data_IF_227310422776
#
_entry.id   IF_227310422776
#
_cell.length_a   1.000
_cell.length_b   1.000
_cell.length_c   1.000
_cell.angle_alpha   90.00
_cell.angle_beta   90.00
_cell.angle_gamma   90.00
#
_symmetry.space_group_name_H-M   'P 1'
#
loop_
_entity.id
_entity.type
_entity.pdbx_description
1 polymer ?
#
# COMPACT_ATOMS: atom_id res chain seq x y z
N UNK A 1 15.65 -7.39 15.00
CA UNK A 1 15.57 -6.05 15.82
C UNK A 1 14.78 -5.27 15.47
N UNK A 2 15.21 -4.21 14.05
CA UNK A 2 15.02 -3.71 13.39
C UNK A 2 13.29 -3.27 12.95
N UNK A 3 12.96 -4.64 12.22
CA UNK A 3 11.22 -4.74 11.96
C UNK A 3 10.61 -4.73 12.67
N UNK A 4 11.10 -5.02 13.72
CA UNK A 4 9.82 -5.17 14.88
C UNK A 4 9.82 -4.42 15.59
N UNK A 5 10.62 -3.04 15.93
CA UNK A 5 10.51 -1.49 16.07
C UNK A 5 10.02 -1.29 15.16
N UNK A 6 9.99 -1.32 13.76
CA UNK A 6 9.35 -0.40 12.63
C UNK A 6 8.00 -1.12 12.66
N UNK A 7 7.20 -1.95 13.07
CA UNK A 7 6.04 -2.75 12.97
C UNK A 7 5.35 -2.38 14.71
N UNK A 8 6.63 -1.73 15.38
CA UNK A 8 5.69 -1.42 16.92
C UNK A 8 5.79 0.46 16.19
N UNK A 9 6.34 0.63 15.54
CA UNK A 9 6.43 2.57 15.23
C UNK A 9 5.69 2.66 14.51
N UNK A 10 4.62 1.98 13.80
CA UNK A 10 3.79 2.09 12.67
C UNK A 10 3.04 1.89 13.65
N UNK A 11 2.56 0.95 14.28
CA UNK A 11 1.02 0.75 15.63
C UNK A 11 0.94 1.73 16.21
N UNK A 12 1.92 1.93 16.67
CA UNK A 12 1.82 3.14 18.16
C UNK A 12 2.20 4.06 18.05
N UNK A 13 3.11 4.79 16.69
CA UNK A 13 2.98 6.43 16.17
C UNK A 13 1.30 6.53 15.93
N UNK A 14 0.48 5.42 15.51
CA UNK A 14 -0.61 5.66 14.67
C UNK A 14 -1.96 5.57 15.99
N UNK A 15 -1.65 5.05 16.58
CA UNK A 15 -2.50 4.73 17.79
C UNK A 15 -2.26 5.82 19.00
N UNK A 16 -1.07 6.71 19.19
CA UNK A 16 -1.22 7.79 19.78
C UNK A 16 -1.53 9.10 19.07
N UNK A 17 -1.28 8.92 17.67
CA UNK A 17 -1.97 10.00 17.13
C UNK A 17 -3.58 9.84 17.33
N UNK A 18 -4.28 8.75 17.28
CA UNK A 18 -5.73 8.68 17.63
C UNK A 18 -6.21 9.05 18.79
N UNK A 19 -5.13 8.57 19.68
CA UNK A 19 -5.83 8.98 21.11
C UNK A 19 -5.48 10.62 21.56
N UNK A 20 -5.59 10.93 20.32
CA UNK A 20 -4.98 12.54 20.29
C UNK A 20 -5.68 12.99 19.82
N UNK A 21 -7.17 12.55 19.71
CA UNK A 21 -7.89 13.30 18.78
C UNK A 21 -8.45 12.72 17.02
N UNK A 22 -7.60 12.46 16.78
CA UNK A 22 -7.54 12.59 15.36
C UNK A 22 -7.84 10.80 15.51
N UNK A 23 -9.26 10.72 15.32
CA UNK A 23 -10.03 9.31 15.76
C UNK A 23 -10.56 9.03 14.57
N UNK A 24 -10.73 7.59 13.96
CA UNK A 24 -11.77 7.29 12.82
C UNK A 24 -12.83 7.52 12.87
N UNK A 25 -13.68 8.17 13.67
CA UNK A 25 -15.23 8.22 14.17
C UNK A 25 -15.44 9.53 13.63
N UNK A 26 -14.49 10.52 14.14
CA UNK A 26 -14.56 11.87 13.72
C UNK A 26 -14.03 12.74 12.36
N UNK A 27 -12.75 11.75 12.14
CA UNK A 27 -12.17 12.66 10.68
C UNK A 27 -12.28 11.80 9.34
N UNK A 28 -12.94 11.94 8.59
CA UNK A 28 -12.52 11.26 7.30
C UNK A 28 -11.30 10.67 7.07
N UNK A 29 -11.10 9.31 6.50
CA UNK A 29 -10.37 8.56 6.46
C UNK A 29 -9.30 8.90 5.67
N UNK A 30 -9.66 9.96 4.38
CA UNK A 30 -8.68 10.58 3.58
C UNK A 30 -7.30 11.55 4.11
N UNK A 31 -8.35 11.96 4.94
CA UNK A 31 -7.74 13.05 6.18
C UNK A 31 -6.57 12.43 7.17
N UNK A 32 -7.41 11.08 7.54
CA UNK A 32 -6.07 10.19 8.37
C UNK A 32 -5.00 9.33 7.27
N UNK A 33 -5.45 9.20 6.44
CA UNK A 33 -4.35 8.59 5.10
C UNK A 33 -3.29 9.92 5.36
N UNK A 34 -3.77 11.34 4.97
CA UNK A 34 -3.02 12.31 4.86
C UNK A 34 -1.69 12.33 6.62
N UNK A 35 -2.52 12.23 7.32
CA UNK A 35 -1.47 12.28 8.66
C UNK A 35 -0.67 11.33 9.11
N UNK A 36 -1.12 9.96 8.46
CA UNK A 36 -0.24 8.84 8.31
C UNK A 36 1.11 8.68 7.46
N UNK A 37 0.61 8.97 6.42
CA UNK A 37 1.63 9.19 5.38
C UNK A 37 2.89 10.03 5.36
N UNK A 38 2.36 11.27 6.16
CA UNK A 38 3.55 12.28 6.93
C UNK A 38 4.02 12.27 7.84
N UNK A 39 3.52 11.71 8.64
CA UNK A 39 4.21 11.39 10.17
C UNK A 39 4.29 10.12 10.30
N UNK A 40 3.17 8.90 10.42
CA UNK A 40 3.74 7.27 10.69
C UNK A 40 4.60 6.76 9.85
N UNK A 41 4.38 6.77 9.20
CA UNK A 41 5.02 6.21 7.88
C UNK A 41 6.60 6.29 7.74
N UNK A 42 7.14 8.05 7.37
CA UNK A 42 8.46 8.71 7.74
C UNK A 42 9.18 7.66 9.33
N UNK A 43 8.52 7.90 10.24
CA UNK A 43 9.04 7.44 11.26
C UNK A 43 9.17 6.34 11.95
N UNK A 44 8.39 5.10 11.51
CA UNK A 44 8.59 3.87 10.96
C UNK A 44 9.23 3.24 10.57
N UNK A 45 9.83 3.90 8.77
CA UNK A 45 10.68 3.39 8.21
C UNK A 45 11.43 4.53 7.77
N UNK A 46 12.14 5.13 8.58
CA UNK A 46 13.43 5.97 8.79
C UNK A 46 14.52 4.77 8.47
N UNK A 47 15.24 5.12 7.89
CA UNK A 47 16.72 4.56 7.35
C UNK A 47 16.15 2.92 6.35
N UNK A 48 15.19 3.10 6.33
CA UNK A 48 14.63 1.37 5.09
C UNK A 48 15.04 1.24 4.00
N UNK A 49 15.59 2.36 3.38
CA UNK A 49 16.93 2.46 2.59
C UNK A 49 17.87 1.59 2.29
N UNK A 50 18.48 1.84 3.66
CA UNK A 50 19.44 0.56 4.12
C UNK A 50 19.43 -0.70 4.45
N UNK A 51 18.13 -1.11 4.25
CA UNK A 51 17.59 -2.44 4.87
C UNK A 51 17.79 -3.32 3.68
N UNK A 52 18.76 -4.23 4.19
CA UNK A 52 19.09 -5.53 3.41
C UNK A 52 18.19 -6.13 2.89
N UNK A 53 17.99 -7.48 2.43
CA UNK A 53 17.16 -8.90 2.15
C UNK A 53 15.97 -8.60 3.04
N UNK A 54 14.87 -8.29 3.16
CA UNK A 54 14.08 -8.53 3.95
C UNK A 54 13.61 -9.78 3.98
N UNK A 55 13.42 -10.89 4.85
CA UNK A 55 12.68 -12.01 4.82
C UNK A 55 11.27 -11.81 4.02
N UNK A 56 10.63 -13.01 3.92
CA UNK A 56 9.37 -13.14 3.75
C UNK A 56 8.34 -12.60 5.14
N UNK A 57 8.59 -13.50 5.84
CA UNK A 57 8.33 -13.40 7.51
C UNK A 57 8.28 -12.11 8.07
N UNK A 58 9.64 -11.00 7.85
CA UNK A 58 9.24 -9.83 8.50
C UNK A 58 8.80 -8.82 7.41
N UNK A 59 8.64 -9.11 6.44
CA UNK A 59 7.84 -8.37 5.40
C UNK A 59 5.94 -8.53 5.18
N UNK A 60 6.05 -10.25 5.77
CA UNK A 60 4.51 -9.80 6.46
C UNK A 60 4.27 -9.52 7.53
N UNK A 61 5.12 -9.16 8.40
CA UNK A 61 5.00 -8.87 9.75
C UNK A 61 4.50 -7.02 9.27
N UNK A 62 5.63 -6.41 8.73
CA UNK A 62 5.20 -4.92 8.27
C UNK A 62 3.86 -4.59 8.26
N UNK A 63 3.56 -5.93 6.61
CA UNK A 63 2.13 -5.86 6.21
C UNK A 63 0.71 -6.22 7.22
N UNK A 64 1.90 -6.42 7.94
CA UNK A 64 0.49 -6.81 8.83
C UNK A 64 0.40 -5.66 9.94
N UNK A 65 1.48 -4.60 10.25
CA UNK A 65 1.24 -3.68 10.81
C UNK A 65 0.85 -2.45 9.90
N UNK A 66 1.23 -2.45 8.53
CA UNK A 66 0.59 -1.33 7.91
C UNK A 66 -1.09 -1.30 7.72
N UNK A 67 -1.51 -2.55 6.85
CA UNK A 67 -3.13 -3.39 6.97
C UNK A 67 -3.40 -3.04 8.74
N UNK A 68 -3.04 -2.86 9.30
CA UNK A 68 -4.26 -2.69 10.94
C UNK A 68 -4.09 -1.11 10.96
N UNK A 69 -3.48 -0.72 10.24
CA UNK A 69 -3.55 0.74 10.53
C UNK A 69 -4.16 1.45 9.38
N UNK A 70 -4.34 0.88 7.91
CA UNK A 70 -4.98 1.26 7.28
C UNK A 70 -6.68 0.86 7.36
N UNK A 71 -6.56 -0.39 7.71
CA UNK A 71 -8.29 -0.50 8.06
C UNK A 71 -8.95 -0.21 9.38
N UNK A 72 -7.73 0.46 10.91
CA UNK A 72 -8.51 0.72 11.69
C UNK A 72 -8.97 2.71 11.04
N UNK A 73 -8.08 3.30 10.35
CA UNK A 73 -8.37 4.68 9.73
C UNK A 73 -10.10 4.32 9.05
N UNK A 74 -10.46 3.39 8.44
CA UNK A 74 -11.50 3.22 7.77
C UNK A 74 -12.58 2.40 8.42
N UNK A 75 -12.64 2.43 9.77
CA UNK A 75 -13.12 1.56 10.72
C UNK A 75 -13.24 0.17 10.09
N UNK A 76 -12.95 -0.32 9.37
CA UNK A 76 -13.23 -1.43 8.56
C UNK A 76 -12.95 -2.95 9.93
N UNK A 77 -13.30 -3.89 9.51
CA UNK A 77 -13.12 -5.31 10.37
C UNK A 77 -11.76 -6.02 9.80
N UNK A 78 -11.17 -6.90 10.67
CA UNK A 78 -9.77 -7.52 10.64
C UNK A 78 -9.62 -8.17 9.50
N UNK A 79 -11.08 -8.91 8.78
CA UNK A 79 -11.60 -9.64 7.77
C UNK A 79 -11.32 -9.31 6.25
N UNK A 80 -11.71 -7.71 6.45
CA UNK A 80 -11.94 -6.93 5.11
C UNK A 80 -10.57 -7.46 4.00
N UNK A 81 -11.02 -7.12 2.79
CA UNK A 81 -10.13 -7.43 2.08
C UNK A 81 -8.88 -6.61 2.01
N UNK A 82 -7.91 -7.05 2.22
CA UNK A 82 -6.51 -5.54 1.80
C UNK A 82 -6.61 -4.87 1.09
N UNK A 83 -6.36 -5.19 -0.37
CA UNK A 83 -6.45 -4.80 -0.94
C UNK A 83 -7.45 -3.75 -1.58
N UNK A 84 -9.05 -3.89 -1.17
CA UNK A 84 -9.95 -2.96 -1.28
C UNK A 84 -9.31 -2.04 -0.24
N UNK A 85 -8.79 -2.46 1.31
CA UNK A 85 -8.50 -1.65 2.01
C UNK A 85 -7.58 -0.43 2.16
N UNK A 86 -6.53 -1.05 0.94
CA UNK A 86 -5.78 0.35 0.47
C UNK A 86 -5.92 0.76 -0.73
N UNK A 87 -6.89 0.31 -1.87
CA UNK A 87 -6.95 0.88 -2.68
C UNK A 87 -8.44 1.99 -2.27
N UNK A 88 -9.19 1.22 -1.60
CA UNK A 88 -10.48 2.57 -1.01
C UNK A 88 -9.99 3.79 -0.53
N UNK A 89 -8.29 3.73 0.08
CA UNK A 89 -7.89 5.57 0.29
C UNK A 89 -6.53 5.94 -0.55
N UNK A 90 -6.59 4.77 -1.51
CA UNK A 90 -5.32 5.54 -2.09
C UNK A 90 -4.01 5.00 -1.53
N UNK A 91 -3.85 3.88 -0.80
CA UNK A 91 -2.42 3.91 -0.17
C UNK A 91 -2.20 2.29 -0.80
N UNK A 92 -0.26 2.50 -1.00
CA UNK A 92 0.27 1.51 -1.28
C UNK A 92 1.36 0.31 -0.26
N UNK A 93 0.88 -0.94 -0.79
CA UNK A 93 1.53 -1.74 -0.14
C UNK A 93 2.78 -1.21 0.97
N UNK A 94 3.30 -1.78 1.63
CA UNK A 94 3.85 -1.51 2.58
C UNK A 94 5.67 -1.72 2.10
N UNK A 95 5.66 -3.19 0.96
CA UNK A 95 6.88 -3.48 0.19
C UNK A 95 6.99 -2.25 -0.61
N UNK A 96 5.72 -1.75 -1.19
CA UNK A 96 5.87 -0.80 -2.00
C UNK A 96 6.59 0.51 -2.30
N UNK A 97 6.32 1.03 -0.56
CA UNK A 97 6.36 1.74 -0.42
C UNK A 97 7.82 1.65 -0.19
N UNK A 98 8.21 0.79 0.69
CA UNK A 98 9.75 0.41 1.36
C UNK A 98 10.82 0.73 -0.69
N UNK A 99 10.26 -0.08 -1.62
CA UNK A 99 10.84 -0.09 -3.02
C UNK A 99 11.11 1.13 -3.56
N UNK A 100 9.88 1.97 -3.42
CA UNK A 100 10.12 3.85 -4.17
C UNK A 100 10.61 4.64 -2.99
N UNK A 101 11.22 4.09 -1.49
CA UNK A 101 12.08 4.79 -0.65
C UNK A 101 13.62 4.70 -1.29
N UNK A 102 13.79 2.97 -0.91
CA UNK A 102 14.98 2.74 -1.90
C UNK A 102 15.32 3.31 -3.41
N UNK A 103 14.41 3.46 -4.22
CA UNK A 103 14.83 3.79 -5.12
C UNK A 103 14.78 5.23 -5.78
N UNK A 104 14.00 5.91 -4.74
CA UNK A 104 14.13 7.68 -4.32
C UNK A 104 15.58 7.92 -3.98
N UNK A 105 16.48 7.28 -2.62
CA UNK A 105 17.52 7.23 -2.64
C UNK A 105 18.64 7.10 -3.45
N UNK A 106 18.55 5.50 -4.18
CA UNK A 106 19.41 5.62 -5.21
C UNK A 106 19.68 6.18 -6.50
N UNK A 107 18.49 7.15 -7.07
CA UNK A 107 18.40 8.52 -7.73
C UNK A 107 19.21 9.47 -7.03
N UNK A 108 18.83 9.45 -5.90
CA UNK A 108 19.70 10.89 -4.89
C UNK A 108 20.98 10.46 -4.91
N UNK A 109 21.63 9.35 -4.87
CA UNK A 109 23.08 8.73 -4.90
C UNK A 109 23.33 9.26 -6.09
N UNK A 110 23.10 9.01 -7.18
CA UNK A 110 23.67 8.76 -8.62
C UNK A 110 24.11 10.34 -8.99
N UNK A 111 22.99 11.54 -8.64
CA UNK A 111 22.94 13.08 -9.09
C UNK A 111 23.85 13.96 -7.83
N UNK A 112 24.25 13.15 -6.73
CA UNK A 112 25.32 13.98 -5.75
C UNK A 112 26.63 14.63 -6.37
N UNK A 113 26.89 15.45 -6.45
CA UNK A 113 28.53 15.19 -7.01
C UNK A 113 29.30 14.66 -6.20
N UNK A 114 30.64 14.41 -7.00
CA UNK A 114 31.57 13.58 -6.80
C UNK A 114 32.67 13.74 -5.52
N UNK A 115 32.55 14.89 -4.96
CA UNK A 115 32.85 15.78 -3.71
C UNK A 115 31.88 14.91 -2.56
N UNK A 116 31.23 14.42 -2.38
CA UNK A 116 30.38 14.00 -1.31
C UNK A 116 30.78 12.25 -1.28
N UNK A 117 31.34 12.23 -0.13
CA UNK A 117 32.32 10.84 0.33
C UNK A 117 30.85 9.90 0.09
N UNK A 118 29.77 9.78 0.51
CA UNK A 118 28.74 9.15 0.18
C UNK A 118 28.28 8.37 -0.92
N UNK A 119 28.53 9.39 -2.31
CA UNK A 119 28.66 9.36 -3.31
C UNK A 119 30.37 8.51 -3.88
N UNK A 120 31.07 8.82 -3.45
CA UNK A 120 32.45 7.95 -3.75
C UNK A 120 32.46 6.70 -3.57
N UNK A 121 32.07 6.49 -1.75
CA UNK A 121 31.22 4.94 -1.39
C UNK A 121 30.35 4.49 -2.05
N UNK A 122 29.65 5.28 -2.69
CA UNK A 122 28.58 4.06 -3.65
C UNK A 122 29.17 3.74 -4.91
N UNK A 123 29.64 4.29 -6.03
CA UNK A 123 30.74 4.16 -6.30
C UNK A 123 31.38 3.10 -6.77
N UNK A 124 32.55 3.24 -5.29
CA UNK A 124 33.70 2.61 -4.94
C UNK A 124 32.75 0.89 -5.35
N UNK A 125 31.39 1.02 -4.08
CA UNK A 125 30.55 -0.70 -3.82
C UNK A 125 29.73 -0.83 -5.76
N UNK A 126 29.79 -0.15 -6.20
CA UNK A 126 28.78 -0.24 -7.36
C UNK A 126 30.23 -0.96 -8.31
N UNK A 127 31.19 -0.21 -8.50
CA UNK A 127 32.35 -0.93 -9.45
C UNK A 127 33.01 -1.81 -9.17
N UNK A 128 33.09 -2.61 -7.42
CA UNK A 128 33.26 -3.63 -6.84
C UNK A 128 32.03 -4.74 -7.18
N UNK A 129 31.01 -4.20 -7.64
CA UNK A 129 29.97 -5.83 -7.57
C UNK A 129 29.52 -5.62 -8.93
N UNK A 130 30.05 -4.79 -10.12
CA UNK A 130 30.04 -4.84 -11.21
C UNK A 130 31.48 -5.89 -12.11
N UNK A 131 32.65 -5.92 -11.03
CA UNK A 131 33.80 -6.72 -11.17
C UNK A 131 33.44 -8.10 -10.37
N UNK A 132 32.21 -8.53 -10.11
CA UNK A 132 32.01 -9.46 -9.34
C UNK A 132 32.84 -9.77 -8.25
N UNK A 133 33.17 -9.30 -7.50
CA UNK A 133 33.19 -9.17 -6.24
C UNK A 133 32.39 -9.52 -4.89
N UNK A 134 32.88 -11.22 -4.68
CA UNK A 134 32.06 -12.13 -4.23
C UNK A 134 31.66 -11.43 -2.56
N UNK A 135 32.32 -10.40 -1.89
CA UNK A 135 31.73 -9.44 -0.96
C UNK A 135 30.95 -8.51 -1.13
N UNK A 136 30.59 -8.18 -2.24
CA UNK A 136 29.19 -6.92 -2.29
C UNK A 136 28.00 -7.48 -1.78
N UNK A 137 27.46 -7.72 -0.64
CA UNK A 137 26.58 -7.46 0.00
C UNK A 137 26.12 -6.44 0.70
N UNK A 138 24.09 -6.20 0.68
CA UNK A 138 23.91 -5.23 0.80
C UNK A 138 23.15 -4.00 0.07
N UNK A 139 22.82 -2.77 -0.48
CA UNK A 139 22.53 -1.89 -0.99
C UNK A 139 22.89 -1.80 -2.32
N UNK A 140 23.61 -2.12 -2.86
CA UNK A 140 24.11 -2.14 -4.17
C UNK A 140 23.13 -3.31 -5.11
N UNK A 141 23.71 -4.50 -4.41
CA UNK A 141 22.66 -5.64 -5.24
C UNK A 141 21.11 -5.79 -4.94
N UNK A 142 20.84 -4.93 -3.99
CA UNK A 142 19.01 -4.66 -3.62
C UNK A 142 18.55 -3.92 -4.52
N UNK A 143 19.83 -2.94 -5.25
CA UNK A 143 19.35 -1.55 -6.25
C UNK A 143 19.15 -2.55 -7.73
N UNK A 144 20.01 -3.45 -7.70
CA UNK A 144 20.05 -4.34 -9.30
C UNK A 144 18.83 -4.97 -9.10
N UNK A 145 18.17 -5.72 -7.86
CA UNK A 145 17.08 -7.00 -7.81
C UNK A 145 15.90 -6.04 -8.27
N UNK A 146 15.83 -4.77 -7.79
CA UNK A 146 14.86 -3.49 -8.02
C UNK A 146 14.47 -3.11 -9.12
N UNK A 147 15.87 -2.61 -9.75
CA UNK A 147 15.97 -2.15 -11.11
C UNK A 147 15.08 -3.30 -12.06
N UNK A 148 15.72 -4.50 -11.81
CA UNK A 148 15.23 -5.70 -12.46
C UNK A 148 13.77 -5.69 -12.49
N UNK A 149 13.01 -5.61 -11.37
CA UNK A 149 11.98 -5.77 -11.01
C UNK A 149 10.91 -5.13 -11.16
N UNK A 150 11.38 -3.59 -11.55
CA UNK A 150 10.47 -2.60 -11.96
C UNK A 150 11.08 -2.49 -13.44
N UNK A 151 11.77 -3.07 -14.27
CA UNK A 151 12.06 -2.78 -15.32
C UNK A 151 12.57 -1.67 -15.72
N UNK A 152 14.02 -1.04 -14.65
CA UNK A 152 14.60 0.08 -14.12
C UNK A 152 15.76 0.04 -14.80
N UNK A 153 16.31 -1.10 -15.69
CA UNK A 153 17.57 -1.06 -15.58
C UNK A 153 18.51 -0.11 -16.56
N UNK A 154 17.86 0.07 -17.90
CA UNK A 154 18.12 1.45 -18.84
C UNK A 154 18.49 2.28 -18.07
N UNK A 155 17.83 2.99 -17.34
CA UNK A 155 18.52 4.42 -16.68
C UNK A 155 19.98 4.01 -15.68
N UNK A 156 20.36 2.95 -14.95
CA UNK A 156 21.65 2.25 -14.66
C UNK A 156 22.26 2.67 -15.76
N UNK A 157 22.52 2.00 -16.98
CA UNK A 157 23.20 1.40 -17.86
C UNK A 157 23.20 2.82 -18.82
N UNK A 158 22.95 3.39 -18.74
CA UNK A 158 22.81 5.38 -19.65
C UNK A 158 23.36 5.66 -18.15
N UNK A 159 23.55 5.69 -16.66
CA UNK A 159 24.27 6.31 -15.70
C UNK A 159 25.79 5.89 -16.16
N UNK A 160 25.79 4.74 -16.05
CA UNK A 160 27.34 3.77 -15.90
C UNK A 160 28.02 4.56 -17.61
N UNK A 161 26.96 4.59 -18.64
CA UNK A 161 28.00 5.16 -19.79
C UNK A 161 28.10 6.38 -19.87
N UNK A 162 27.23 7.19 -19.60
CA UNK A 162 27.53 8.53 -19.28
C UNK A 162 27.63 9.74 -18.10
N UNK A 163 27.62 8.98 -17.11
CA UNK A 163 27.65 9.67 -16.18
C UNK A 163 26.40 10.44 -15.81
N UNK A 164 25.41 11.02 -16.51
CA UNK A 164 24.11 11.33 -16.13
C UNK A 164 23.06 10.87 -16.14
N UNK A 165 22.87 10.72 -14.73
CA UNK A 165 21.08 10.25 -14.10
C UNK A 165 20.41 11.51 -14.59
N UNK A 166 19.07 10.59 -14.72
CA UNK A 166 17.42 11.55 -15.12
C UNK A 166 17.80 12.77 -13.77
N UNK A 167 16.81 13.90 -14.08
CA UNK A 167 16.56 14.79 -13.06
C UNK A 167 15.77 14.48 -11.88
N UNK A 168 15.85 15.11 -11.28
CA UNK A 168 14.76 14.40 -9.96
C UNK A 168 13.48 14.56 -10.40
N UNK A 169 12.67 15.82 -11.17
CA UNK A 169 11.87 15.08 -11.65
C UNK A 169 11.29 14.30 -12.49
N UNK A 170 11.98 14.07 -13.24
CA UNK A 170 11.84 12.90 -14.40
C UNK A 170 12.08 11.40 -13.52
N UNK A 171 13.08 11.37 -12.99
CA UNK A 171 13.18 10.10 -11.95
C UNK A 171 11.70 10.03 -11.18
N UNK A 172 11.44 10.82 -10.43
CA UNK A 172 10.14 10.93 -9.69
C UNK A 172 8.71 10.21 -10.82
N UNK A 173 8.83 10.81 -12.00
CA UNK A 173 8.14 10.44 -12.93
C UNK A 173 8.05 9.11 -13.36
N UNK A 174 9.14 8.57 -13.67
CA UNK A 174 9.00 6.93 -13.41
C UNK A 174 9.27 6.41 -13.03
N UNK A 175 9.33 6.62 -11.48
CA UNK A 175 9.41 5.99 -10.62
C UNK A 175 7.18 5.56 -9.61
N UNK A 176 6.94 6.87 -10.51
CA UNK A 176 5.39 6.75 -10.36
C UNK A 176 4.76 5.82 -11.52
N UNK A 177 5.47 5.46 -13.09
CA UNK A 177 4.87 4.82 -13.83
C UNK A 177 5.00 3.41 -13.78
N UNK A 178 6.29 2.95 -13.20
CA UNK A 178 7.12 1.68 -13.07
C UNK A 178 6.74 1.12 -11.79
N UNK A 179 6.56 1.62 -10.64
CA UNK A 179 6.09 1.52 -9.46
C UNK A 179 4.83 1.49 -8.31
N UNK A 180 4.40 2.76 -8.95
CA UNK A 180 3.18 2.90 -7.96
C UNK A 180 1.67 2.77 -8.63
N UNK A 181 1.87 3.05 -9.96
CA UNK A 181 0.85 2.73 -10.87
C UNK A 181 0.55 1.29 -11.18
N UNK A 182 1.22 0.26 -11.22
CA UNK A 182 0.97 -0.86 -11.34
C UNK A 182 0.86 -1.47 -10.63
N UNK A 183 1.25 -1.03 -9.40
CA UNK A 183 0.95 -1.74 -8.07
C UNK A 183 -0.73 -1.29 -7.66
N UNK A 184 -1.42 -0.11 -8.01
CA UNK A 184 -2.89 0.18 -8.05
C UNK A 184 -3.73 -0.56 -8.99
N UNK A 185 -3.01 -0.65 -10.51
CA UNK A 185 -3.75 -1.92 -11.35
C UNK A 185 -3.83 -3.34 -10.55
N UNK A 186 -2.86 -3.64 -9.88
CA UNK A 186 -2.85 -5.06 -9.27
C UNK A 186 -3.93 -5.14 -8.40
N UNK A 187 -4.14 -4.08 -7.37
CA UNK A 187 -4.80 -3.88 -6.63
C UNK A 187 -6.49 -4.06 -6.72
N UNK A 188 -6.67 -3.05 -7.65
CA UNK A 188 -7.81 -3.58 -8.37
C UNK A 188 -8.47 -4.56 -9.21
N UNK A 189 -7.41 -5.22 -9.78
CA UNK A 189 -7.61 -6.14 -10.95
C UNK A 189 -7.82 -7.54 -9.51
N UNK A 190 -7.14 -7.56 -8.66
CA UNK A 190 -7.35 -8.53 -7.43
C UNK A 190 -8.43 -8.44 -6.66
N UNK A 191 -9.15 -6.95 -6.64
CA UNK A 191 -10.51 -7.28 -5.57
C UNK A 191 -11.78 -7.36 -6.78
N UNK A 192 -11.26 -7.37 -8.01
CA UNK A 192 -12.46 -7.96 -9.27
C UNK A 192 -12.49 -8.95 -9.69
N UNK A 193 -11.37 -10.28 -9.46
CA UNK A 193 -11.14 -11.32 -8.76
C UNK A 193 -11.93 -12.05 -7.92
N UNK A 194 -12.38 -11.47 -7.38
CA UNK A 194 -13.04 -11.77 -5.44
C UNK A 194 -14.42 -11.49 -5.78
N UNK A 195 -14.98 -10.80 -6.47
CA UNK A 195 -16.17 -10.63 -6.37
C UNK A 195 -16.49 -10.01 -8.08
N UNK A 196 -16.50 -10.72 -9.03
CA UNK A 196 -16.27 -10.12 -10.73
C UNK A 196 -18.13 -9.34 -11.03
N UNK A 197 -19.18 -9.76 -10.02
CA UNK A 197 -20.46 -9.41 -10.15
C UNK A 197 -20.63 -7.89 -9.97
N UNK A 198 -19.95 -7.38 -8.66
CA UNK A 198 -19.47 -5.65 -8.06
C UNK A 198 -18.57 -5.17 -8.77
N UNK A 199 -19.92 -3.82 -9.27
CA UNK A 199 -19.11 -3.27 -10.23
C UNK A 199 -18.67 -2.08 -9.38
N UNK A 200 -16.88 -1.75 -8.98
CA UNK A 200 -16.52 -0.82 -8.42
C UNK A 200 -16.00 0.47 -8.86
N UNK A 201 -16.21 0.27 -10.38
CA UNK A 201 -15.21 1.32 -10.78
C UNK A 201 -15.43 2.81 -10.82
N UNK A 202 -16.95 3.16 -10.63
CA UNK A 202 -17.46 4.62 -9.97
C UNK A 202 -16.70 4.98 -8.44
N UNK A 203 -16.73 3.24 -7.77
CA UNK A 203 -16.40 3.42 -6.39
C UNK A 203 -14.68 4.04 -6.07
N UNK A 204 -14.16 2.74 -6.93
CA UNK A 204 -12.22 2.82 -7.22
C UNK A 204 -12.51 3.11 -7.97
N UNK A 205 -10.84 4.07 -7.62
CA UNK A 205 -10.17 4.50 -8.71
C UNK A 205 -8.34 4.59 -8.64
N UNK A 206 -8.02 3.92 -9.73
CA UNK A 206 -6.41 4.08 -9.81
C UNK A 206 -5.61 4.91 -9.17
N UNK A 207 -5.42 5.91 -9.26
CA UNK A 207 -4.99 7.25 -8.82
C UNK A 207 -5.80 7.86 -7.86
N UNK A 208 -6.38 7.78 -7.40
CA UNK A 208 -7.82 8.52 -6.39
C UNK A 208 -8.50 7.72 -5.27
N UNK A 209 -8.25 8.12 -4.10
CA UNK A 209 -9.61 8.16 -3.06
C UNK A 209 -10.83 7.83 -3.69
N UNK A 210 -11.53 6.87 -2.71
CA UNK A 210 -12.83 6.19 -3.23
C UNK A 210 -13.51 7.49 -3.42
N UNK A 211 -14.53 7.55 -4.53
CA UNK A 211 -15.49 8.96 -4.51
C UNK A 211 -15.94 8.70 -3.22
N UNK A 212 -16.49 7.67 -2.31
CA UNK A 212 -17.27 7.63 -1.45
C UNK A 212 -16.94 8.63 -0.49
N UNK A 213 -15.45 8.24 -0.35
CA UNK A 213 -14.47 8.58 0.77
C UNK A 213 -14.23 10.46 0.65
N UNK A 214 -14.36 10.59 -0.85
CA UNK A 214 -14.16 12.23 -1.02
C UNK A 214 -15.29 12.80 -0.60
N UNK A 215 -16.26 12.15 -0.63
CA UNK A 215 -18.21 13.01 -0.12
C UNK A 215 -17.67 13.02 1.44
N UNK A 216 -17.52 12.08 1.97
CA UNK A 216 -17.16 12.18 3.74
C UNK A 216 -15.93 13.27 4.30
N UNK A 217 -15.56 13.70 3.22
CA UNK A 217 -14.27 14.97 3.29
C UNK A 217 -14.92 16.28 3.18
N UNK A 218 -16.17 16.71 2.50
CA UNK A 218 -16.70 17.75 1.71
C UNK A 218 -18.00 17.56 3.04
N UNK A 219 -18.33 16.55 3.29
CA UNK A 219 -19.66 16.80 4.40
C UNK A 219 -19.79 15.91 5.53
N UNK A 220 -19.39 16.10 6.47
CA UNK A 220 -18.66 15.65 7.26
C UNK A 220 -19.88 14.78 8.23
N UNK A 221 -20.99 15.36 8.22
CA UNK A 221 -22.39 14.49 8.71
C UNK A 221 -22.75 13.28 8.01
N UNK A 222 -22.27 12.89 6.89
CA UNK A 222 -22.25 11.88 6.05
C UNK A 222 -21.28 10.83 6.44
N UNK A 223 -19.97 11.18 7.41
CA UNK A 223 -19.26 9.87 7.55
C UNK A 223 -19.78 8.65 8.16
N UNK A 224 -21.19 8.67 8.93
CA UNK A 224 -21.38 7.59 9.66
C UNK A 224 -21.81 6.71 8.17
N UNK A 225 -22.98 7.05 7.51
CA UNK A 225 -23.15 6.56 6.59
C UNK A 225 -22.17 6.32 5.59
N UNK A 226 -21.73 7.07 5.44
CA UNK A 226 -20.34 6.27 4.24
C UNK A 226 -19.47 5.45 4.53
N UNK A 227 -19.28 5.48 6.17
CA UNK A 227 -18.32 4.47 6.79
C UNK A 227 -19.18 3.43 6.83
N UNK A 228 -20.76 2.88 7.03
CA UNK A 228 -21.02 2.15 6.99
C UNK A 228 -21.60 1.11 5.61
N UNK A 229 -22.07 2.15 4.67
CA UNK A 229 -21.78 2.03 3.02
C UNK A 229 -20.52 0.81 2.71
N UNK A 230 -18.86 1.69 3.26
CA UNK A 230 -17.81 1.35 2.72
C UNK A 230 -17.65 -0.27 3.50
N UNK A 231 -17.90 -0.44 4.51
CA UNK A 231 -18.04 -1.53 5.54
C UNK A 231 -18.54 -2.24 5.14
N UNK A 232 -19.66 -2.51 4.84
CA UNK A 232 -20.33 -3.26 3.67
C UNK A 232 -20.25 -3.89 2.56
N UNK A 233 -19.67 -2.76 2.01
CA UNK A 233 -18.33 -3.37 0.46
C UNK A 233 -17.27 -4.20 0.63
N UNK A 234 -16.62 -3.60 2.02
CA UNK A 234 -15.93 -4.47 2.32
C UNK A 234 -16.09 -5.95 3.13
N UNK A 235 -16.92 -5.99 3.63
CA UNK A 235 -17.85 -7.25 3.96
C UNK A 235 -18.22 -8.36 2.83
N UNK A 236 -18.89 -7.70 1.37
CA UNK A 236 -19.00 -8.21 -0.23
C UNK A 236 -17.12 -9.37 -0.22
N UNK A 237 -16.23 -8.51 0.23
CA UNK A 237 -14.77 -8.84 -0.19
C UNK A 237 -13.92 -9.66 0.72
N UNK A 238 -14.57 -9.67 1.98
CA UNK A 238 -13.92 -10.42 3.16
C UNK A 238 -14.10 -11.95 2.60
N UNK A 239 -13.00 -12.54 3.60
CA UNK A 239 -11.76 -13.84 3.50
C UNK A 239 -13.38 -14.18 3.72
N UNK A 240 -13.27 -15.43 2.78
CA UNK A 240 -14.49 -16.04 2.98
C UNK A 240 -14.42 -17.72 3.64
N UNK A 241 -15.33 -17.63 4.61
CA UNK A 241 -15.57 -18.86 5.86
C UNK A 241 -16.32 -19.82 5.56
N UNK A 242 -16.75 -20.95 5.63
CA UNK A 242 -17.85 -21.80 5.91
C UNK A 242 -18.61 -21.07 6.83
N UNK A 243 -20.14 -20.87 6.63
CA UNK A 243 -20.66 -20.21 7.35
C UNK A 243 -21.97 -20.10 6.97
N UNK A 244 -23.41 -20.46 8.23
CA UNK A 244 -24.77 -20.66 7.72
C UNK A 244 -25.22 -19.36 7.73
N UNK A 245 -26.21 -19.11 6.56
CA UNK A 245 -27.20 -17.84 6.45
C UNK A 245 -28.47 -18.55 7.62
N UNK A 246 -28.15 -17.32 8.11
CA UNK A 246 -29.43 -16.89 9.57
C UNK A 246 -30.93 -17.04 9.13
N UNK A 247 -31.22 -16.57 7.35
CA UNK A 247 -32.22 -16.71 7.05
C UNK A 247 -32.84 -18.16 6.01
N UNK A 248 -31.67 -18.66 5.55
CA UNK A 248 -32.68 -19.78 4.68
C UNK A 248 -31.29 -20.93 5.34
N UNK A 249 -30.46 -20.99 6.07
CA UNK A 249 -29.38 -22.25 6.35
C UNK A 249 -28.66 -22.91 5.89
N UNK A 250 -28.64 -22.30 4.38
CA UNK A 250 -27.88 -22.72 3.72
C UNK A 250 -25.96 -22.02 4.04
N UNK A 251 -25.27 -23.11 4.02
CA UNK A 251 -23.68 -22.82 3.92
C UNK A 251 -23.55 -21.92 2.65
N UNK A 252 -22.91 -21.09 3.42
CA UNK A 252 -21.93 -19.94 2.35
C UNK A 252 -20.84 -19.47 2.86
N UNK A 253 -20.09 -19.19 1.79
CA UNK A 253 -18.54 -18.39 1.77
C UNK A 253 -18.66 -17.23 2.33
N UNK A 254 -19.79 -17.02 2.02
CA UNK A 254 -19.90 -14.87 2.59
C UNK A 254 -20.79 -15.04 2.46
N UNK A 255 -21.41 -14.85 4.25
CA UNK A 255 -22.78 -14.48 4.26
C UNK A 255 -22.99 -12.91 3.82
N UNK A 256 -22.88 -12.20 3.96
CA UNK A 256 -23.32 -10.70 3.58
C UNK A 256 -23.73 -11.02 2.30
N UNK A 257 -22.77 -11.36 0.96
CA UNK A 257 -22.78 -11.47 -0.37
C UNK A 257 -24.38 -12.55 -0.50
N UNK A 258 -23.95 -13.92 0.08
CA UNK A 258 -25.44 -14.65 0.06
C UNK A 258 -26.48 -13.97 0.65
N UNK A 259 -26.69 -13.26 1.78
CA UNK A 259 -27.30 -12.85 2.16
C UNK A 259 -28.71 -11.56 1.06
N UNK A 260 -27.66 -10.95 0.50
CA UNK A 260 -27.98 -9.58 -0.09
C UNK A 260 -28.60 -10.11 -1.81
N UNK A 261 -27.47 -10.86 -2.59
CA UNK A 261 -27.55 -11.48 -3.71
C UNK A 261 -27.76 -12.63 -4.06
N UNK A 262 -28.15 -13.85 -3.11
CA UNK A 262 -28.27 -15.14 -3.35
C UNK A 262 -29.51 -15.75 -2.35
N UNK A 263 -29.80 -15.16 -1.47
CA UNK A 263 -30.98 -15.81 -0.09
C UNK A 263 -32.28 -15.64 -0.86
N UNK A 264 -32.78 -16.73 -0.84
CA UNK A 264 -34.26 -16.79 -1.65
C UNK A 264 -34.84 -16.14 -0.57
N UNK A 265 -35.06 -16.10 0.64
CA UNK A 265 -35.72 -15.50 1.20
C UNK A 265 -35.97 -13.57 1.41
N UNK A 266 -34.77 -13.31 0.52
CA UNK A 266 -34.44 -11.75 0.35
C UNK A 266 -35.26 -11.74 -1.06
N UNK A 267 -35.61 -12.74 -2.16
CA UNK A 267 -35.95 -12.25 -3.26
C UNK A 267 -36.98 -11.34 -3.74
N UNK A 268 -38.31 -11.31 -3.08
CA UNK A 268 -39.00 -10.38 -3.11
C UNK A 268 -38.36 -8.64 -3.00
N UNK A 269 -37.30 -8.55 -2.10
CA UNK A 269 -36.41 -7.41 -1.27
C UNK A 269 -35.51 -7.02 -2.96
N UNK A 270 -35.16 -8.03 -3.47
CA UNK A 270 -34.32 -7.68 -4.64
C UNK A 270 -34.52 -7.37 -5.98
N UNK A 271 -36.72 -7.85 -5.98
CA UNK A 271 -37.04 -7.73 -6.89
C UNK A 271 -37.91 -6.40 -7.44
N UNK A 272 -37.91 -6.12 -6.02
CA UNK A 272 -38.19 -4.59 -5.64
C UNK A 272 -37.30 -3.16 -5.99
N UNK A 273 -36.43 -3.10 -5.81
CA UNK A 273 -34.63 -2.69 -6.27
C UNK A 273 -34.22 -2.33 -8.00
#
# INVERSE_FOLDING_TARGET
MLIADACNKLRGTYLSICSSGFNPSSLSPITLRTIYQSVVVPKALYGCELWTVIGASDMLRLERSHRFCVKSMQQFHSLTNTNFALASINVNSIENIIDRKKLVFFGQLCRLPNQYLAKQVFLNRLVRYLNNDKQTKGFVPEIYRLLYKYQLQSCLDGYLQSGLFPSKQAWKQMLQRSVSAPEHHRQLESIRDVCPTLNLDDVLHVDKPSSLWKISRISPKLLPLIATLMAQLGGFLSRSYPTVCSLCWIHTKNKLLHSVCFCSRRELLRESL
#
